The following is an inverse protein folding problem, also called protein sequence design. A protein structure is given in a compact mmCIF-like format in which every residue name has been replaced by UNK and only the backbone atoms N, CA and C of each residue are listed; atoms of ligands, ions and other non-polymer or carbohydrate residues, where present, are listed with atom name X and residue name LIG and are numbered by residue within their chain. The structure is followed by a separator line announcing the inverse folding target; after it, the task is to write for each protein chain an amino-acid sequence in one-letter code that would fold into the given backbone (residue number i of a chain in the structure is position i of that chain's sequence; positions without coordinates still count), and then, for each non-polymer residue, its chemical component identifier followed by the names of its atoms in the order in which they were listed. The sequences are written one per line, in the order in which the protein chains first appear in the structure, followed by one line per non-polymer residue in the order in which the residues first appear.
data_IF_082196299024
#
_entry.id   IF_082196299024
#
_cell.length_a   1.000
_cell.length_b   1.000
_cell.length_c   1.000
_cell.angle_alpha   90.00
_cell.angle_beta   90.00
_cell.angle_gamma   90.00
#
_symmetry.space_group_name_H-M   'P 1'
#
loop_
_entity.id
_entity.type
_entity.pdbx_description
1 polymer ?
#
# COMPACT_ATOMS: atom_id res chain seq x y z
N UNK A 1 -0.22 0.83 35.47
CA UNK A 1 0.22 0.19 33.81
C UNK A 1 1.32 0.85 34.21
N UNK A 2 2.49 0.10 34.18
CA UNK A 2 4.35 0.06 34.15
C UNK A 2 4.37 0.44 32.84
N UNK A 3 4.63 1.50 32.68
CA UNK A 3 4.76 2.52 31.14
C UNK A 3 6.02 1.57 30.23
N UNK A 4 6.11 1.17 29.43
CA UNK A 4 6.67 0.82 28.17
C UNK A 4 8.09 1.94 27.81
N UNK A 5 9.18 1.36 27.69
CA UNK A 5 10.34 1.99 28.37
C UNK A 5 10.15 3.45 27.16
N UNK A 6 11.08 4.57 27.77
CA UNK A 6 10.26 5.58 26.77
C UNK A 6 10.95 5.82 25.26
N UNK A 7 11.69 4.68 24.77
CA UNK A 7 12.31 4.77 23.57
C UNK A 7 11.48 3.80 22.66
N UNK A 8 11.05 2.48 23.88
CA UNK A 8 9.86 1.68 22.96
C UNK A 8 8.62 2.32 22.74
N UNK A 9 8.18 3.07 23.65
CA UNK A 9 6.53 4.20 22.96
C UNK A 9 7.16 5.39 21.81
N UNK A 10 8.64 5.86 22.08
CA UNK A 10 8.52 6.60 20.67
C UNK A 10 8.39 6.19 19.44
N UNK A 11 8.77 4.73 19.56
CA UNK A 11 9.06 4.03 18.02
C UNK A 11 7.64 3.11 18.22
N UNK A 12 7.29 2.50 19.26
CA UNK A 12 5.47 1.54 18.76
C UNK A 12 4.36 2.44 19.61
N UNK A 13 4.55 3.82 19.74
CA UNK A 13 3.31 4.15 20.19
C UNK A 13 3.16 5.45 19.16
N UNK A 14 2.03 5.22 18.54
CA UNK A 14 1.28 5.85 17.82
C UNK A 14 0.76 6.84 18.50
N UNK A 15 0.71 8.48 17.89
CA UNK A 15 0.30 9.51 18.34
C UNK A 15 -1.16 9.62 17.92
N UNK A 16 -1.15 9.24 16.47
CA UNK A 16 -2.50 9.43 15.62
C UNK A 16 -3.36 9.13 16.31
N UNK A 17 -4.83 10.05 16.50
CA UNK A 17 -6.03 10.03 16.63
C UNK A 17 -6.41 8.82 15.89
N UNK A 18 -7.32 8.05 16.60
CA UNK A 18 -8.20 6.66 16.28
C UNK A 18 -8.85 7.03 14.70
N UNK A 19 -8.11 6.19 13.46
CA UNK A 19 -8.71 6.73 12.20
C UNK A 19 -7.72 7.78 11.54
N UNK A 20 -6.56 6.72 11.23
CA UNK A 20 -5.83 6.86 10.35
C UNK A 20 -5.68 8.62 9.62
N UNK A 21 -4.71 8.93 10.02
CA UNK A 21 -3.81 10.75 9.30
C UNK A 21 -2.99 9.82 8.13
N UNK A 22 -3.65 9.47 7.60
CA UNK A 22 -3.33 9.18 5.52
C UNK A 22 -2.52 10.64 5.22
N UNK A 23 -0.93 10.72 5.49
CA UNK A 23 -0.28 11.82 5.45
C UNK A 23 -0.10 12.37 4.42
N UNK A 24 -0.29 11.27 2.96
CA UNK A 24 -0.22 11.20 1.75
C UNK A 24 -1.08 10.82 0.78
N UNK A 25 -2.04 11.56 0.26
CA UNK A 25 -3.48 11.20 -0.87
C UNK A 25 -2.68 11.23 -2.32
N UNK A 26 -1.90 10.23 -2.85
CA UNK A 26 -1.70 9.84 -4.29
C UNK A 26 -2.70 9.59 -5.16
N UNK A 27 -3.00 10.36 -6.28
CA UNK A 27 -3.53 10.24 -7.38
C UNK A 27 -2.67 9.49 -8.06
N UNK A 28 -3.00 8.41 -9.39
CA UNK A 28 -1.99 7.90 -10.19
C UNK A 28 -0.73 8.54 -10.47
N UNK A 29 -0.99 9.84 -11.47
CA UNK A 29 -0.37 10.11 -12.22
C UNK A 29 1.06 10.96 -10.96
N UNK A 30 1.21 11.57 -9.98
CA UNK A 30 1.80 11.35 -8.97
C UNK A 30 2.52 10.26 -8.24
N UNK A 31 1.79 9.06 -7.95
CA UNK A 31 2.42 8.17 -7.86
C UNK A 31 3.58 7.34 -9.23
N UNK A 32 2.93 7.18 -10.39
CA UNK A 32 3.45 6.94 -11.27
C UNK A 32 5.23 7.80 -11.34
N UNK A 33 4.56 9.29 -11.05
CA UNK A 33 5.85 10.20 -11.32
C UNK A 33 6.84 9.95 -10.59
N UNK A 34 6.78 9.20 -9.03
CA UNK A 34 7.52 9.10 -7.61
C UNK A 34 8.02 8.32 -8.54
N UNK A 35 7.53 6.98 -8.68
CA UNK A 35 7.70 5.75 -8.93
C UNK A 35 8.89 5.94 -10.14
N UNK A 36 8.92 6.28 -11.30
CA UNK A 36 9.34 6.50 -12.22
C UNK A 36 10.95 7.18 -11.80
N UNK A 37 10.98 8.61 -11.22
CA UNK A 37 12.18 9.17 -10.36
C UNK A 37 12.92 8.33 -9.76
N UNK A 38 11.64 7.51 -8.56
CA UNK A 38 12.93 6.20 -7.76
C UNK A 38 13.51 5.11 -9.19
N UNK A 39 13.36 5.31 -9.98
CA UNK A 39 14.02 4.24 -11.33
C UNK A 39 13.15 3.28 -11.99
N UNK A 40 12.35 3.17 -11.15
CA UNK A 40 11.05 2.14 -11.53
C UNK A 40 10.17 2.39 -12.74
N UNK A 41 10.28 1.13 -13.89
CA UNK A 41 9.54 1.31 -15.04
C UNK A 41 8.11 0.45 -15.12
N UNK A 42 7.71 0.81 -16.25
CA UNK A 42 6.30 -0.32 -16.49
C UNK A 42 4.96 -0.32 -15.54
N UNK A 43 4.93 0.94 -14.88
CA UNK A 43 4.23 1.51 -13.64
C UNK A 43 2.54 1.30 -14.22
N UNK A 44 1.88 0.58 -13.69
CA UNK A 44 0.55 -0.14 -14.39
C UNK A 44 -0.58 0.47 -13.27
N UNK A 45 -1.43 0.17 -13.36
CA UNK A 45 -2.98 0.18 -12.20
C UNK A 45 -3.19 -1.28 -12.32
N UNK A 46 -3.79 -1.63 -11.27
CA UNK A 46 -4.64 -3.39 -11.50
C UNK A 46 -5.17 -3.26 -10.66
N UNK A 47 -6.00 -4.45 -10.39
CA UNK A 47 -7.48 -4.27 -9.72
C UNK A 47 -7.37 -5.08 -8.56
N UNK A 48 -8.07 -5.01 -7.38
CA UNK A 48 -6.94 -5.66 -6.21
C UNK A 48 -7.09 -7.05 -6.40
N UNK A 49 -7.63 -8.04 -7.10
CA UNK A 49 -8.24 -9.34 -7.62
C UNK A 49 -7.26 -9.87 -8.96
N UNK A 50 -6.10 -8.88 -9.50
CA UNK A 50 -5.74 -8.86 -10.70
C UNK A 50 -4.06 -8.70 -10.11
N UNK A 51 -2.98 -9.76 -11.05
CA UNK A 51 -1.56 -9.41 -11.05
C UNK A 51 -0.82 -9.20 -12.48
N UNK A 52 -0.02 -8.54 -12.44
CA UNK A 52 0.96 -8.83 -13.98
C UNK A 52 1.63 -10.33 -13.59
N UNK A 53 2.03 -10.16 -12.37
CA UNK A 53 3.04 -11.52 -12.53
C UNK A 53 2.62 -12.78 -12.44
N UNK A 54 2.87 -13.32 -13.86
CA UNK A 54 2.58 -14.50 -14.09
C UNK A 54 2.54 -15.82 -12.96
N UNK A 55 1.47 -16.64 -12.50
CA UNK A 55 1.24 -17.54 -11.91
C UNK A 55 1.68 -16.99 -10.37
N UNK A 56 1.33 -16.13 -10.04
CA UNK A 56 1.57 -14.88 -8.93
C UNK A 56 0.82 -16.23 -7.46
N UNK A 57 1.71 -16.36 -6.39
CA UNK A 57 0.84 -17.98 -6.02
C UNK A 57 0.26 -17.70 -4.70
N UNK A 58 -0.36 -16.56 -4.45
CA UNK A 58 -1.83 -16.09 -3.49
C UNK A 58 -2.74 -15.63 -4.07
N UNK A 59 -4.19 -16.52 -4.04
CA UNK A 59 -5.32 -16.08 -4.06
C UNK A 59 -6.59 -16.18 -3.02
N UNK A 60 -7.33 -15.62 -2.82
CA UNK A 60 -7.51 -14.43 -3.17
C UNK A 60 -6.22 -13.57 -3.22
N UNK A 61 -6.42 -12.03 -3.74
CA UNK A 61 -5.49 -10.80 -3.09
C UNK A 61 -5.77 -10.47 -2.37
N UNK A 62 -5.83 -8.97 -2.50
CA UNK A 62 -6.50 -8.22 -1.89
C UNK A 62 -8.09 -8.11 -1.94
N UNK A 63 -8.66 -8.82 -1.64
CA UNK A 63 -10.34 -9.24 -1.40
C UNK A 63 -10.78 -9.73 -0.14
N UNK A 64 -11.74 -9.18 -0.08
CA UNK A 64 -12.86 -9.69 1.43
C UNK A 64 -13.69 -10.91 0.73
N UNK A 65 -14.19 -11.99 1.50
CA UNK A 65 -15.13 -12.95 1.48
C UNK A 65 -16.13 -12.35 0.65
N UNK A 66 -16.61 -11.19 0.40
CA UNK A 66 -17.87 -11.07 -0.67
C UNK A 66 -16.93 -10.06 -1.64
N UNK A 67 -15.82 -10.44 -2.03
CA UNK A 67 -14.95 -9.90 -3.40
C UNK A 67 -14.65 -8.48 -3.74
N UNK A 68 -15.11 -8.03 -2.46
CA UNK A 68 -14.86 -7.02 -2.45
C UNK A 68 -13.33 -6.35 -2.06
N UNK A 69 -12.69 -5.35 -2.59
CA UNK A 69 -11.21 -4.92 -1.90
C UNK A 69 -11.70 -4.77 -0.56
N UNK A 70 -10.37 -5.45 0.32
CA UNK A 70 -10.00 -5.37 1.89
C UNK A 70 -9.78 -4.08 2.57
N UNK A 71 -9.45 -2.74 2.02
CA UNK A 71 -8.80 -1.84 1.89
C UNK A 71 -10.13 -0.50 1.63
N UNK A 72 -10.84 -0.49 1.20
CA UNK A 72 -11.94 0.18 0.78
C UNK A 72 -11.53 0.43 -0.50
N UNK A 73 -12.74 1.50 -1.49
CA UNK A 73 -12.56 1.64 -2.31
C UNK A 73 -11.65 3.29 -2.76
N UNK A 74 -11.09 3.52 -1.79
CA UNK A 74 -10.17 4.54 -1.87
C UNK A 74 -8.38 4.05 -2.24
N UNK A 75 -8.62 2.39 -1.83
CA UNK A 75 -7.73 1.96 -2.25
C UNK A 75 -6.83 1.67 -3.97
N UNK A 76 -5.45 2.02 -4.29
CA UNK A 76 -4.75 2.52 -5.60
C UNK A 76 -3.85 1.03 -5.89
N UNK A 77 -4.06 -0.07 -6.22
CA UNK A 77 -3.31 -1.09 -6.68
C UNK A 77 -2.26 -0.83 -7.80
N UNK A 78 -0.60 -0.88 -7.61
CA UNK A 78 -0.11 -0.03 -8.85
C UNK A 78 0.65 -1.16 -8.95
N UNK A 79 1.35 -1.84 -9.85
CA UNK A 79 2.56 -2.42 -10.13
C UNK A 79 3.81 -1.83 -11.07
N UNK A 80 5.06 -1.92 -10.69
CA UNK A 80 5.91 -1.30 -11.49
C UNK A 80 7.54 -2.25 -11.64
N UNK A 81 8.25 -2.27 -12.46
CA UNK A 81 9.64 -3.32 -12.59
C UNK A 81 10.97 -2.13 -11.77
N UNK A 82 11.57 -2.48 -11.63
CA UNK A 82 12.80 -2.16 -11.29
C UNK A 82 13.57 -2.64 -12.31
N UNK A 83 14.44 -1.81 -13.35
CA UNK A 83 15.67 -2.42 -13.98
C UNK A 83 16.49 -3.31 -13.24
N UNK A 84 17.31 -3.97 -14.28
CA UNK A 84 18.52 -4.44 -14.03
C UNK A 84 19.54 -4.13 -13.87
#
# INVERSE_FOLDING_TARGET
MAALPAAFRAQNVSLAGVGERHHWLWDFHQLQRALEAAGFRLVQRRAADSSAIADFPFHPLDLDADGRPRKGTESMYVEARKPD
#
